data_IF_400200959371
#
_entry.id   IF_400200959371
#
_cell.length_a   1.000
_cell.length_b   1.000
_cell.length_c   1.000
_cell.angle_alpha   90.00
_cell.angle_beta   90.00
_cell.angle_gamma   90.00
#
_symmetry.space_group_name_H-M   'P 1'
#
loop_
_entity.id
_entity.type
_entity.pdbx_description
1 polymer ?
#
# COMPACT_ATOMS: atom_id res chain seq x y z
N UNK A 1 -28.82 -13.91 13.44
CA UNK A 1 -28.44 -13.32 12.22
C UNK A 1 -29.06 -11.66 12.03
N UNK A 2 -29.12 -10.48 13.14
CA UNK A 2 -29.68 -9.29 12.64
C UNK A 2 -28.64 -8.14 12.48
N UNK A 3 -29.36 -7.91 10.81
CA UNK A 3 -28.19 -7.41 9.78
C UNK A 3 -28.45 -5.65 10.46
N UNK A 4 -28.11 -5.38 11.19
CA UNK A 4 -27.89 -3.72 12.16
C UNK A 4 -27.35 -3.21 10.71
N UNK A 5 -27.68 -2.12 9.89
CA UNK A 5 -27.62 -1.43 9.09
C UNK A 5 -26.33 -0.84 9.34
N UNK A 6 -25.09 -1.72 8.47
CA UNK A 6 -24.19 -1.74 7.98
C UNK A 6 -23.69 -0.01 8.15
N UNK A 7 -22.73 0.73 9.05
CA UNK A 7 -22.47 1.90 8.57
C UNK A 7 -21.86 2.25 6.98
N UNK A 8 -22.26 2.85 6.25
CA UNK A 8 -21.54 2.67 5.35
C UNK A 8 -20.32 3.05 4.84
N UNK A 9 -19.55 2.33 4.00
CA UNK A 9 -17.86 2.48 4.02
C UNK A 9 -17.32 3.79 3.77
N UNK A 10 -18.07 4.81 2.95
CA UNK A 10 -18.44 6.18 3.13
C UNK A 10 -18.57 6.67 4.28
N UNK A 11 -19.48 6.70 5.09
CA UNK A 11 -19.19 7.22 6.44
C UNK A 11 -18.32 7.14 7.40
N UNK A 12 -17.37 5.85 7.47
CA UNK A 12 -16.80 5.60 8.26
C UNK A 12 -15.84 6.19 7.86
N UNK A 13 -15.07 6.14 6.31
CA UNK A 13 -14.09 7.19 6.12
C UNK A 13 -14.32 8.90 6.23
N UNK A 14 -15.50 9.19 6.12
CA UNK A 14 -15.99 10.38 6.73
C UNK A 14 -15.13 10.95 7.90
N UNK A 15 -15.72 9.99 8.76
CA UNK A 15 -15.80 9.87 9.84
C UNK A 15 -14.33 9.71 10.49
N UNK A 16 -12.78 8.89 9.87
CA UNK A 16 -11.88 8.51 9.96
C UNK A 16 -10.83 9.79 9.60
N UNK A 17 -11.30 10.61 8.45
CA UNK A 17 -11.27 11.54 8.28
C UNK A 17 -11.17 12.79 8.99
N UNK A 18 -12.52 12.67 9.47
CA UNK A 18 -12.59 13.63 11.21
C UNK A 18 -12.07 13.63 12.19
N UNK A 19 -11.74 12.42 12.57
CA UNK A 19 -11.21 11.82 13.83
C UNK A 19 -9.67 12.10 13.78
N UNK A 20 -8.85 12.21 12.71
CA UNK A 20 -7.42 12.31 12.51
C UNK A 20 -7.03 13.93 12.57
N UNK A 21 -8.28 14.37 11.36
CA UNK A 21 -7.99 16.29 11.63
C UNK A 21 -8.20 16.64 13.16
N UNK A 22 -8.85 15.84 13.73
CA UNK A 22 -9.58 16.48 15.42
C UNK A 22 -7.55 15.50 15.93
N UNK A 23 -7.06 14.56 15.58
CA UNK A 23 -5.94 14.29 16.58
C UNK A 23 -4.61 15.12 16.39
N UNK A 24 -4.55 15.48 14.93
CA UNK A 24 -3.24 16.33 14.50
C UNK A 24 -3.60 17.40 12.87
N UNK A 25 -4.03 18.21 12.65
CA UNK A 25 -4.73 18.82 11.73
C UNK A 25 -3.04 19.33 10.67
N UNK A 26 -2.08 19.37 12.06
CA UNK A 26 -1.20 19.85 11.27
C UNK A 26 0.13 18.41 10.21
N UNK A 27 0.11 17.81 11.00
CA UNK A 27 0.38 16.82 10.44
C UNK A 27 -0.22 15.90 8.84
N UNK A 28 -1.58 16.13 9.52
CA UNK A 28 -2.31 15.96 8.39
C UNK A 28 -2.07 16.63 7.25
N UNK A 29 -2.31 18.31 6.97
CA UNK A 29 -1.93 19.10 6.31
C UNK A 29 -0.25 18.96 5.54
N UNK A 30 0.44 18.65 6.34
CA UNK A 30 1.97 18.35 5.95
C UNK A 30 2.29 16.87 4.93
N UNK A 31 1.23 16.10 5.83
CA UNK A 31 1.12 14.82 4.62
C UNK A 31 0.90 15.32 3.17
N UNK A 32 -0.57 16.00 3.33
CA UNK A 32 -0.85 16.29 1.99
C UNK A 32 0.00 17.42 1.03
N UNK A 33 0.90 18.35 1.61
CA UNK A 33 1.35 19.04 0.89
C UNK A 33 2.73 18.69 0.64
N UNK A 34 3.68 17.85 1.30
CA UNK A 34 4.66 16.71 0.77
C UNK A 34 4.08 15.62 -0.21
N UNK A 35 2.95 15.01 -0.39
CA UNK A 35 2.19 14.09 -0.88
C UNK A 35 2.26 15.00 -2.31
N UNK A 36 1.89 15.99 -2.67
CA UNK A 36 1.68 17.02 -4.14
C UNK A 36 2.94 17.40 -4.23
N UNK A 37 4.07 17.76 -3.45
CA UNK A 37 5.16 18.17 -3.84
C UNK A 37 5.71 17.11 -4.56
N UNK A 38 5.49 16.06 -4.00
CA UNK A 38 6.27 14.88 -4.77
C UNK A 38 5.97 13.86 -5.89
N UNK A 39 4.44 14.21 -6.07
CA UNK A 39 4.12 14.36 -7.33
C UNK A 39 4.15 15.07 -8.71
N UNK A 40 4.65 16.47 -8.30
CA UNK A 40 4.94 17.56 -9.07
C UNK A 40 6.46 17.03 -8.97
N UNK A 41 7.04 17.26 -8.10
CA UNK A 41 8.63 16.78 -8.55
C UNK A 41 8.96 15.59 -9.65
N UNK A 42 8.01 14.43 -9.39
CA UNK A 42 8.32 13.27 -9.93
C UNK A 42 7.96 13.19 -11.89
N UNK A 43 6.78 14.34 -11.67
CA UNK A 43 6.46 15.38 -13.19
C UNK A 43 7.53 15.91 -13.78
N UNK A 44 8.15 16.78 -12.93
CA UNK A 44 9.00 17.57 -13.40
C UNK A 44 10.64 16.74 -13.56
N UNK A 45 10.96 15.92 -13.34
CA UNK A 45 11.82 14.64 -14.00
C UNK A 45 11.85 14.51 -15.32
N UNK A 46 10.59 14.44 -15.20
CA UNK A 46 10.33 13.71 -17.11
C UNK A 46 10.65 15.09 -17.73
N UNK A 47 9.73 16.08 -17.62
CA UNK A 47 9.99 17.06 -18.77
C UNK A 47 11.15 18.01 -19.00
N UNK A 48 12.15 18.16 -17.39
CA UNK A 48 13.87 18.56 -17.21
C UNK A 48 14.00 17.52 -18.38
N UNK A 49 14.10 15.85 -17.76
CA UNK A 49 15.09 15.09 -18.78
C UNK A 49 14.59 14.94 -20.48
N UNK A 50 13.48 15.36 -20.77
CA UNK A 50 12.65 16.03 -22.24
C UNK A 50 13.78 17.26 -22.94
N UNK A 51 14.09 18.22 -21.74
CA UNK A 51 14.43 19.28 -22.44
C UNK A 51 15.92 19.21 -22.35
N UNK A 52 16.29 18.35 -21.50
CA UNK A 52 18.06 18.17 -21.37
C UNK A 52 18.03 17.20 -22.72
N UNK A 53 17.64 16.56 -23.41
CA UNK A 53 17.68 15.56 -24.72
C UNK A 53 17.35 16.88 -25.75
N UNK A 54 17.06 17.62 -25.75
CA UNK A 54 16.33 18.60 -26.74
C UNK A 54 17.46 19.42 -27.09
N UNK A 55 18.17 19.70 -25.75
CA UNK A 55 19.26 20.55 -26.24
C UNK A 55 20.86 19.76 -26.02
N UNK A 56 21.04 18.64 -25.86
CA UNK A 56 22.16 17.62 -26.33
C UNK A 56 22.06 17.67 -27.70
N UNK A 57 21.14 17.67 -28.60
CA UNK A 57 20.30 17.31 -30.08
C UNK A 57 20.82 18.69 -30.34
N UNK A 58 20.57 20.10 -29.81
CA UNK A 58 21.01 21.19 -30.62
C UNK A 58 22.53 21.32 -30.74
N UNK A 59 23.37 21.15 -29.17
CA UNK A 59 24.39 21.07 -29.17
C UNK A 59 25.36 20.20 -30.27
N UNK A 60 24.95 18.85 -30.19
CA UNK A 60 25.53 17.94 -31.53
C UNK A 60 25.27 18.72 -32.79
N UNK A 61 24.47 19.22 -33.07
CA UNK A 61 23.54 20.63 -34.54
C UNK A 61 25.02 21.57 -34.59
N UNK A 62 25.36 21.96 -33.39
CA UNK A 62 25.94 23.16 -33.78
C UNK A 62 25.63 23.97 -32.46
N UNK A 63 25.21 24.34 -32.10
CA UNK A 63 24.89 24.84 -30.74
C UNK A 63 26.18 25.42 -29.57
N UNK A 64 25.91 26.53 -28.89
CA UNK A 64 26.70 26.86 -27.60
C UNK A 64 26.49 26.10 -26.54
N UNK A 65 27.25 25.33 -25.61
CA UNK A 65 27.03 24.25 -25.04
C UNK A 65 26.42 25.23 -23.64
N UNK A 66 26.16 26.27 -23.61
CA UNK A 66 25.73 27.05 -22.52
C UNK A 66 24.18 27.08 -22.42
N UNK A 67 23.57 26.52 -23.63
CA UNK A 67 22.01 26.00 -23.33
C UNK A 67 21.91 25.09 -22.51
N UNK A 68 22.75 24.12 -22.36
CA UNK A 68 22.67 22.94 -21.28
C UNK A 68 23.00 22.90 -20.03
N UNK A 69 23.05 24.61 -19.60
CA UNK A 69 23.51 24.71 -18.65
C UNK A 69 22.31 24.46 -17.75
N UNK A 70 21.31 25.01 -18.15
CA UNK A 70 19.96 25.31 -17.51
C UNK A 70 19.12 23.67 -17.29
N UNK A 71 19.03 22.92 -18.27
CA UNK A 71 19.03 21.69 -17.65
C UNK A 71 19.21 20.76 -16.61
N UNK A 72 20.44 20.99 -16.94
CA UNK A 72 21.82 20.55 -16.02
C UNK A 72 21.66 21.36 -14.69
N UNK A 73 21.38 22.35 -14.23
CA UNK A 73 20.92 22.80 -12.73
C UNK A 73 19.52 22.50 -12.58
N UNK A 74 18.55 22.38 -13.38
CA UNK A 74 17.23 21.80 -13.15
C UNK A 74 17.16 20.75 -12.60
N UNK A 75 18.01 19.64 -13.36
CA UNK A 75 18.39 18.14 -13.07
C UNK A 75 18.69 17.89 -11.43
N UNK A 76 20.36 19.13 -11.25
CA UNK A 76 20.81 18.83 -10.00
C UNK A 76 19.81 19.17 -8.74
N UNK A 77 18.61 20.78 -8.77
CA UNK A 77 17.97 20.71 -8.47
C UNK A 77 16.87 19.59 -7.84
N UNK A 78 16.23 18.81 -8.84
CA UNK A 78 15.18 17.96 -8.60
C UNK A 78 16.14 17.15 -8.07
N UNK A 79 17.01 16.80 -8.91
CA UNK A 79 17.54 15.68 -7.84
C UNK A 79 18.11 15.66 -6.07
N UNK A 80 18.47 16.83 -5.69
CA UNK A 80 18.93 17.33 -3.90
C UNK A 80 17.02 17.75 -3.17
N UNK A 81 16.16 17.82 -4.29
CA UNK A 81 14.51 17.99 -3.65
C UNK A 81 13.98 16.91 -3.41
N UNK A 82 14.16 15.83 -4.24
CA UNK A 82 13.75 14.45 -4.35
C UNK A 82 13.71 13.87 -2.86
N UNK A 83 15.33 13.60 -2.39
CA UNK A 83 15.41 13.06 -0.82
C UNK A 83 14.73 13.61 0.47
N UNK A 84 14.58 15.44 -0.06
CA UNK A 84 13.93 16.30 0.72
C UNK A 84 12.65 16.01 1.17
N UNK A 85 11.94 15.83 -0.45
CA UNK A 85 10.56 15.56 -0.46
C UNK A 85 10.15 14.14 0.22
N UNK A 86 10.73 13.05 -0.05
CA UNK A 86 10.89 11.44 0.43
C UNK A 86 11.24 11.54 1.52
N UNK A 87 11.96 12.59 2.79
CA UNK A 87 11.70 12.97 4.43
C UNK A 87 11.00 13.28 4.71
N UNK A 88 10.22 14.72 4.30
CA UNK A 88 9.11 15.08 4.61
C UNK A 88 8.31 14.16 4.66
N UNK A 89 7.83 13.84 3.65
CA UNK A 89 6.96 12.13 3.90
C UNK A 89 7.06 11.52 4.51
N UNK A 90 8.31 10.80 4.73
CA UNK A 90 8.48 9.85 5.96
C UNK A 90 8.33 10.56 7.18
N UNK A 91 8.92 11.44 7.53
CA UNK A 91 8.48 12.23 8.74
C UNK A 91 6.86 12.72 8.74
N UNK A 92 6.46 12.59 7.83
CA UNK A 92 4.80 13.63 7.98
C UNK A 92 3.81 12.01 8.22
N UNK A 93 4.41 10.80 7.81
CA UNK A 93 3.44 9.36 7.55
C UNK A 93 3.82 9.32 9.25
N UNK A 94 5.36 8.94 9.93
CA UNK A 94 5.51 9.00 11.16
C UNK A 94 5.06 9.61 12.16
N UNK A 95 5.06 10.47 12.36
CA UNK A 95 4.49 11.84 13.04
C UNK A 95 2.50 11.41 12.96
N UNK A 96 2.04 11.35 11.98
CA UNK A 96 1.00 11.22 11.24
C UNK A 96 -0.02 9.82 11.91
N UNK A 97 1.16 9.18 11.88
CA UNK A 97 0.78 7.75 12.57
C UNK A 97 1.22 7.62 14.07
N UNK A 98 2.04 8.42 14.62
CA UNK A 98 1.90 7.80 16.17
C UNK A 98 0.76 9.31 16.65
N UNK A 99 0.54 9.96 16.02
CA UNK A 99 -0.66 11.01 16.75
C UNK A 99 -2.30 10.66 16.35
N UNK A 100 -2.38 9.86 15.15
CA UNK A 100 -3.59 8.65 14.78
C UNK A 100 -3.84 7.69 15.61
N UNK A 101 -2.93 7.16 15.89
CA UNK A 101 -2.38 5.90 16.78
C UNK A 101 -3.11 6.05 18.11
N UNK A 102 -2.68 7.20 18.31
CA UNK A 102 -2.55 7.62 19.80
C UNK A 102 -3.91 8.31 20.32
N UNK A 103 -4.70 9.16 19.28
CA UNK A 103 -6.15 9.39 19.66
C UNK A 103 -7.16 8.51 19.24
N UNK A 104 -6.79 7.26 18.57
CA UNK A 104 -7.83 6.56 17.90
C UNK A 104 -7.90 5.60 19.73
N UNK A 105 -6.42 5.29 20.03
CA UNK A 105 -6.68 4.18 20.96
C UNK A 105 -6.97 4.82 22.36
N UNK A 106 -6.94 6.34 22.26
CA UNK A 106 -7.80 7.37 23.57
C UNK A 106 -9.29 7.03 23.57
N UNK A 107 -9.68 7.12 22.36
CA UNK A 107 -11.09 6.87 22.13
C UNK A 107 -11.69 5.73 22.27
N UNK A 108 -11.00 4.64 21.93
CA UNK A 108 -11.29 3.02 22.22
C UNK A 108 -10.87 2.81 23.72
N UNK A 109 -9.98 3.54 24.54
CA UNK A 109 -10.34 3.40 25.97
C UNK A 109 -11.34 3.71 26.68
N UNK A 110 -11.50 5.01 26.51
CA UNK A 110 -12.58 6.09 26.59
C UNK A 110 -13.81 4.94 26.77
N UNK A 111 -14.42 4.43 25.55
CA UNK A 111 -15.58 3.62 25.45
C UNK A 111 -15.91 1.98 26.22
N UNK A 112 -14.13 1.63 26.42
CA UNK A 112 -14.13 0.60 27.34
C UNK A 112 -14.53 0.97 28.34
N UNK A 113 -13.72 2.12 29.07
CA UNK A 113 -14.36 2.43 30.62
C UNK A 113 -15.64 3.18 31.00
N UNK A 114 -16.74 3.30 29.80
CA UNK A 114 -17.90 3.43 29.98
C UNK A 114 -18.97 2.03 29.98
N UNK A 115 -18.18 0.97 29.19
CA UNK A 115 -19.03 0.09 29.71
C UNK A 115 -19.09 -0.98 30.73
N UNK A 116 -20.24 -1.42 30.75
CA UNK A 116 -20.57 -2.15 32.13
C UNK A 116 -19.84 -3.29 32.72
N UNK A 117 -19.44 -3.66 33.42
CA UNK A 117 -18.78 -5.12 33.77
C UNK A 117 -19.90 -6.37 33.45
N UNK A 118 -21.01 -6.33 32.89
CA UNK A 118 -21.59 -7.27 32.20
C UNK A 118 -21.12 -7.90 31.31
N UNK A 119 -21.32 -6.65 30.21
CA UNK A 119 -20.57 -6.73 28.43
C UNK A 119 -19.51 -7.27 28.80
N UNK A 120 -18.39 -7.55 29.75
CA UNK A 120 -17.24 -8.56 29.24
C UNK A 120 -17.72 -9.94 29.55
N UNK A 121 -18.79 -10.41 29.88
CA UNK A 121 -19.24 -11.83 30.00
C UNK A 121 -20.00 -12.06 29.20
N UNK A 122 -20.54 -11.24 28.14
CA UNK A 122 -21.06 -11.77 26.83
C UNK A 122 -20.03 -11.60 25.93
N UNK A 123 -20.22 -12.94 25.22
CA UNK A 123 -18.78 -13.99 24.03
C UNK A 123 -19.03 -12.74 22.83
N UNK A 124 -20.25 -12.32 22.55
CA UNK A 124 -20.28 -11.59 21.50
C UNK A 124 -19.54 -9.92 21.60
N UNK A 125 -19.81 -9.26 22.59
CA UNK A 125 -19.19 -8.09 23.08
C UNK A 125 -17.95 -8.16 23.32
N UNK A 126 -17.59 -9.52 23.72
CA UNK A 126 -15.70 -9.42 23.66
C UNK A 126 -14.88 -9.65 22.36
N UNK A 127 -15.94 -10.22 21.54
CA UNK A 127 -15.85 -10.51 20.40
C UNK A 127 -15.68 -9.42 19.08
N UNK A 128 -16.22 -8.24 19.52
CA UNK A 128 -16.61 -7.01 19.16
C UNK A 128 -15.70 -5.80 19.60
N UNK A 129 -15.51 -6.21 20.72
CA UNK A 129 -14.06 -5.80 21.96
C UNK A 129 -12.56 -5.39 20.75
N UNK A 130 -12.68 -7.15 20.40
CA UNK A 130 -11.20 -7.57 19.72
C UNK A 130 -11.17 -6.70 18.86
N UNK A 131 -12.13 -7.41 17.61
CA UNK A 131 -11.86 -6.64 16.73
C UNK A 131 -12.21 -4.76 16.68
N UNK A 132 -12.22 -4.38 17.45
CA UNK A 132 -12.24 -2.85 17.56
C UNK A 132 -11.01 -2.97 17.88
N UNK A 133 -10.16 -3.54 18.60
CA UNK A 133 -8.89 -2.98 19.16
C UNK A 133 -7.91 -3.20 18.26
N UNK A 134 -8.25 -4.36 17.57
CA UNK A 134 -7.40 -4.86 15.99
C UNK A 134 -7.75 -3.55 14.81
N UNK A 135 -8.66 -2.95 14.80
CA UNK A 135 -9.11 -1.92 13.61
C UNK A 135 -8.44 -0.78 14.27
N UNK A 136 -8.22 -0.43 15.44
CA UNK A 136 -7.50 0.91 16.23
C UNK A 136 -5.74 0.46 15.84
N UNK A 137 -5.23 -0.41 15.37
CA UNK A 137 -3.95 -0.53 14.96
C UNK A 137 -4.03 -0.13 14.07
N UNK A 138 -4.96 -0.10 13.18
CA UNK A 138 -4.64 -0.17 11.22
C UNK A 138 -5.20 1.42 10.67
N UNK A 139 -5.95 1.57 11.65
CA UNK A 139 -6.86 2.85 11.16
C UNK A 139 -5.64 3.67 10.60
N UNK A 140 -4.39 4.26 11.09
CA UNK A 140 -3.92 5.46 10.77
C UNK A 140 -3.70 5.19 9.23
N UNK A 141 -2.97 3.82 9.04
CA UNK A 141 -2.04 3.56 7.43
C UNK A 141 -3.42 3.28 6.62
N UNK A 142 -4.26 2.73 6.71
CA UNK A 142 -5.52 2.87 5.51
C UNK A 142 -6.15 4.10 5.09
N UNK A 143 -5.80 5.91 6.43
CA UNK A 143 -6.27 6.80 6.21
C UNK A 143 -5.02 7.69 5.01
N UNK A 144 -3.56 7.54 5.56
CA UNK A 144 -2.59 7.42 4.96
C UNK A 144 -2.33 6.89 3.20
N UNK A 145 -2.78 5.79 3.08
CA UNK A 145 -2.72 5.36 1.98
C UNK A 145 -4.14 5.63 1.18
N UNK A 146 -4.97 6.17 1.54
CA UNK A 146 -6.26 7.17 0.44
C UNK A 146 -5.33 8.72 0.31
N UNK A 147 -4.66 9.30 1.22
CA UNK A 147 -4.56 10.94 1.36
C UNK A 147 -3.43 10.44 0.11
N UNK A 148 -2.72 9.70 -0.03
CA UNK A 148 -1.17 9.38 -1.01
C UNK A 148 -2.21 8.79 -2.43
N UNK A 149 -3.29 8.27 -2.24
CA UNK A 149 -3.77 8.27 -3.44
C UNK A 149 -4.32 9.37 -4.32
N UNK A 150 -4.96 10.06 -3.56
CA UNK A 150 -5.82 10.98 -3.89
C UNK A 150 -4.66 12.59 -4.19
N UNK A 151 -3.22 12.74 -3.42
CA UNK A 151 -3.05 13.53 -3.64
C UNK A 151 -1.08 13.15 -3.97
N UNK A 152 -1.13 11.79 -4.31
CA UNK A 152 -0.01 11.86 -5.22
C UNK A 152 0.13 10.58 -6.16
N UNK A 153 -0.68 9.77 -5.98
CA UNK A 153 -0.75 8.81 -7.42
C UNK A 153 -1.64 9.28 -8.33
N UNK A 154 -2.83 9.82 -7.64
CA UNK A 154 -3.95 10.27 -8.94
C UNK A 154 -3.46 11.52 -9.78
N UNK A 155 -2.92 11.99 -8.84
CA UNK A 155 -2.20 13.67 -9.76
C UNK A 155 -0.94 13.61 -10.39
N UNK A 156 -0.18 12.75 -9.98
CA UNK A 156 0.72 12.33 -10.90
C UNK A 156 0.80 11.59 -12.50
N UNK A 157 -0.32 10.01 -12.56
CA UNK A 157 -0.90 9.81 -13.13
C UNK A 157 -1.57 10.70 -14.49
N UNK A 158 -2.54 11.23 -13.62
CA UNK A 158 -3.37 12.52 -14.39
C UNK A 158 -2.39 13.26 -15.00
N UNK A 159 -1.33 13.84 -14.37
CA UNK A 159 -0.25 15.03 -15.57
C UNK A 159 0.54 14.13 -16.24
N UNK A 160 0.87 13.14 -15.99
CA UNK A 160 1.93 12.02 -17.02
C UNK A 160 0.28 11.83 -17.73
N UNK A 161 -0.32 10.93 -17.77
CA UNK A 161 -1.41 10.80 -19.06
C UNK A 161 -1.55 12.23 -19.55
N UNK A 162 -1.78 13.17 -19.53
CA UNK A 162 -1.99 14.07 -20.25
C UNK A 162 -0.14 14.38 -20.84
N UNK A 163 0.01 14.59 -20.85
CA UNK A 163 1.97 14.49 -21.04
C UNK A 163 1.67 13.41 -22.32
N UNK A 164 1.35 12.42 -21.99
CA UNK A 164 1.49 11.23 -23.00
C UNK A 164 0.46 11.22 -24.05
N UNK A 165 -0.97 11.68 -23.84
CA UNK A 165 -1.75 11.98 -25.13
C UNK A 165 -0.73 13.68 -25.55
N UNK A 166 -0.42 14.59 -25.46
CA UNK A 166 0.17 15.45 -26.30
C UNK A 166 1.30 15.13 -26.92
N UNK A 167 2.23 14.49 -26.85
CA UNK A 167 2.96 13.73 -27.17
C UNK A 167 2.42 12.65 -28.60
N UNK A 168 1.64 11.92 -28.21
CA UNK A 168 1.15 10.71 -29.38
C UNK A 168 -0.47 10.21 -28.48
N UNK A 169 -1.55 10.31 -28.99
CA UNK A 169 -3.02 9.60 -27.90
C UNK A 169 -2.80 8.33 -27.99
N UNK A 170 -2.05 7.48 -28.75
CA UNK A 170 -1.59 5.92 -28.28
C UNK A 170 -1.14 5.78 -27.63
N UNK A 171 -0.14 6.40 -27.18
CA UNK A 171 0.80 5.96 -26.16
C UNK A 171 0.24 6.06 -24.52
N UNK A 172 -1.18 6.53 -24.16
CA UNK A 172 -1.99 6.69 -23.46
C UNK A 172 -1.99 4.66 -22.62
N UNK A 173 -2.22 3.65 -24.13
CA UNK A 173 -2.46 2.93 -23.92
C UNK A 173 -1.97 1.80 -23.48
N UNK A 174 -0.29 2.43 -23.63
CA UNK A 174 0.99 1.36 -22.71
C UNK A 174 0.74 1.36 -21.45
N UNK A 175 0.18 2.88 -20.76
CA UNK A 175 0.17 2.57 -19.46
C UNK A 175 -1.13 1.31 -18.99
N UNK A 176 -1.92 1.34 -19.66
CA UNK A 176 -3.22 0.06 -19.58
C UNK A 176 -2.53 -1.58 -19.74
N UNK A 177 -1.82 -1.48 -20.47
CA UNK A 177 -0.82 -3.01 -20.84
C UNK A 177 0.43 -3.16 -19.51
N UNK A 178 0.70 -1.90 -19.24
CA UNK A 178 1.98 -2.20 -18.21
C UNK A 178 1.07 -2.42 -16.93
N UNK A 179 0.09 -1.74 -16.61
CA UNK A 179 -0.85 -1.28 -15.61
C UNK A 179 -1.40 -3.14 -15.34
N UNK A 180 -2.41 -3.53 -16.06
CA UNK A 180 -3.38 -4.69 -15.97
C UNK A 180 -2.76 -5.87 -15.46
N UNK A 181 -1.29 -6.28 -15.67
CA UNK A 181 -0.69 -7.57 -15.28
C UNK A 181 -0.45 -7.35 -13.99
N UNK A 182 0.06 -5.83 -13.99
CA UNK A 182 0.26 -5.66 -12.31
C UNK A 182 -0.78 -5.80 -11.25
N UNK A 183 -1.86 -5.00 -11.84
CA UNK A 183 -2.81 -5.28 -11.02
C UNK A 183 -3.25 -6.61 -10.70
N UNK A 184 -3.85 -7.67 -11.79
CA UNK A 184 -4.13 -8.38 -11.48
C UNK A 184 -3.53 -9.35 -10.67
N UNK A 185 -2.13 -9.45 -10.91
CA UNK A 185 -0.86 -9.89 -10.05
C UNK A 185 -1.25 -9.71 -8.90
N UNK A 186 -1.31 -8.18 -7.80
CA UNK A 186 -1.11 -8.02 -6.96
C UNK A 186 -2.77 -8.38 -6.33
N UNK A 187 -3.93 -8.33 -7.05
CA UNK A 187 -5.05 -8.74 -6.58
C UNK A 187 -5.57 -10.32 -6.22
N UNK A 188 -4.36 -10.93 -7.03
CA UNK A 188 -4.44 -12.82 -6.80
C UNK A 188 -3.34 -12.70 -5.44
N UNK A 189 -2.80 -11.48 -5.58
CA UNK A 189 -1.97 -12.01 -4.43
C UNK A 189 -2.72 -12.19 -2.58
N UNK A 190 -3.06 -10.68 -2.95
CA UNK A 190 -4.13 -10.43 -1.86
C UNK A 190 -5.40 -11.34 -1.18
N UNK A 191 -5.95 -12.14 -2.02
CA UNK A 191 -6.87 -12.96 -2.68
C UNK A 191 -6.55 -14.53 -2.13
N UNK A 192 -5.17 -14.84 -2.62
CA UNK A 192 -4.87 -16.26 -2.05
C UNK A 192 -4.22 -16.27 -0.83
N UNK A 193 -3.64 -14.97 -0.57
CA UNK A 193 -3.13 -14.83 0.75
C UNK A 193 -4.27 -14.32 2.23
N UNK A 194 -4.98 -14.13 1.97
CA UNK A 194 -5.92 -13.83 2.51
C UNK A 194 -6.65 -15.29 2.86
N UNK A 195 -7.24 -15.67 1.76
CA UNK A 195 -7.67 -17.61 1.80
C UNK A 195 -7.09 -18.26 2.25
N UNK A 196 -5.43 -18.05 2.37
CA UNK A 196 -4.61 -18.93 3.54
C UNK A 196 -4.49 -18.27 4.36
N UNK A 197 -4.89 -17.62 5.30
CA UNK A 197 -4.80 -16.81 6.55
C UNK A 197 -6.09 -17.27 7.40
N UNK A 198 -7.03 -17.28 6.49
CA UNK A 198 -8.70 -18.30 6.96
C UNK A 198 -8.68 -19.23 7.06
N UNK A 199 -7.86 -20.21 6.37
CA UNK A 199 -7.46 -21.89 6.47
C UNK A 199 -6.70 -21.65 7.65
N UNK A 200 -5.82 -21.40 7.74
CA UNK A 200 -4.25 -21.17 8.95
C UNK A 200 -4.65 -20.73 10.11
N UNK A 201 -5.79 -20.12 10.42
CA UNK A 201 -5.92 -19.77 11.73
C UNK A 201 -6.39 -20.99 13.02
N UNK A 202 -6.89 -21.95 12.48
CA UNK A 202 -7.52 -22.93 13.31
C UNK A 202 -6.16 -23.34 13.52
N UNK A 203 -5.53 -23.70 12.13
CA UNK A 203 -4.31 -24.59 12.41
C UNK A 203 -3.36 -23.86 13.84
N UNK A 204 -2.71 -22.44 13.65
CA UNK A 204 -1.56 -21.65 14.38
C UNK A 204 -2.32 -21.70 15.31
N UNK A 205 -4.02 -21.54 16.01
CA UNK A 205 -4.18 -21.75 17.65
C UNK A 205 -3.93 -23.11 17.93
N UNK A 206 -4.08 -24.18 17.22
CA UNK A 206 -3.58 -25.20 17.41
C UNK A 206 -2.16 -25.43 17.79
N UNK A 207 -1.22 -24.75 17.22
CA UNK A 207 0.04 -24.88 16.88
C UNK A 207 0.83 -23.90 18.17
N UNK A 208 0.28 -22.93 18.31
CA UNK A 208 0.26 -22.25 19.78
C UNK A 208 0.22 -22.74 21.00
N UNK A 209 -1.28 -23.61 20.71
CA UNK A 209 -1.61 -24.50 21.86
C UNK A 209 -0.27 -25.30 22.07
N UNK A 210 -0.11 -26.13 21.54
CA UNK A 210 0.97 -27.50 21.70
C UNK A 210 2.22 -26.32 22.25
N UNK A 211 2.60 -25.49 22.05
CA UNK A 211 3.60 -24.97 22.17
C UNK A 211 3.34 -24.41 23.26
N UNK A 212 2.62 -24.03 24.11
CA UNK A 212 2.09 -23.50 25.03
C UNK A 212 2.11 -24.39 26.37
N UNK A 213 1.38 -25.54 25.95
CA UNK A 213 1.78 -26.72 26.81
C UNK A 213 3.04 -27.39 26.86
N UNK A 214 4.17 -27.28 26.20
CA UNK A 214 5.78 -27.76 26.32
C UNK A 214 6.47 -26.49 26.37
N UNK A 215 5.81 -24.95 26.48
CA UNK A 215 6.86 -24.18 26.94
C UNK A 215 6.37 -22.99 28.16
N UNK A 216 5.03 -23.08 27.95
CA UNK A 216 4.76 -21.86 28.85
C UNK A 216 4.58 -22.19 30.88
N UNK A 217 4.98 -21.54 31.35
CA UNK A 217 4.93 -21.51 32.59
C UNK A 217 3.40 -21.94 33.55
N UNK A 218 2.44 -21.51 32.74
CA UNK A 218 0.94 -22.48 33.03
C UNK A 218 1.02 -23.74 33.17
N UNK A 219 1.17 -24.42 31.74
CA UNK A 219 0.95 -25.92 31.31
C UNK A 219 2.66 -26.64 32.39
N UNK A 220 3.73 -25.93 31.35
CA UNK A 220 4.78 -26.93 31.54
C UNK A 220 4.99 -27.94 32.86
N UNK A 221 4.52 -27.78 33.78
CA UNK A 221 4.54 -28.58 34.87
C UNK A 221 3.43 -29.57 35.25
N UNK A 222 2.48 -29.60 34.39
CA UNK A 222 1.71 -30.46 34.40
C UNK A 222 2.11 -31.47 33.36
N UNK A 223 2.49 -30.85 32.08
CA UNK A 223 3.41 -31.58 31.18
C UNK A 223 4.84 -32.56 31.46
N UNK A 224 5.48 -32.11 32.46
CA UNK A 224 6.55 -32.76 32.66
C UNK A 224 6.18 -33.86 33.81
N UNK A 225 5.44 -33.52 34.49
CA UNK A 225 4.85 -34.48 36.00
C UNK A 225 4.05 -35.75 35.31
N UNK A 226 3.53 -35.43 34.22
CA UNK A 226 2.45 -36.29 33.62
C UNK A 226 3.22 -37.03 32.45
N UNK A 227 4.61 -36.29 32.34
CA UNK A 227 5.67 -37.56 31.16
C UNK A 227 4.84 -37.02 29.80
N UNK A 228 4.23 -36.10 29.30
CA UNK A 228 3.16 -36.07 28.09
C UNK A 228 4.21 -34.74 27.01
N UNK A 229 5.20 -34.76 27.76
CA UNK A 229 6.26 -33.76 26.71
C UNK A 229 6.30 -34.20 25.23
N UNK A 230 6.55 -35.61 24.87
CA UNK A 230 6.99 -36.13 23.76
C UNK A 230 5.33 -36.43 22.94
N UNK A 231 4.19 -36.45 23.79
CA UNK A 231 2.95 -36.21 22.77
C UNK A 231 2.93 -35.25 22.56
N UNK A 232 2.76 -33.86 23.06
CA UNK A 232 2.87 -32.37 22.83
C UNK A 232 3.67 -32.08 22.12
N UNK A 233 5.10 -32.59 21.66
CA UNK A 233 5.81 -32.43 20.94
C UNK A 233 5.44 -32.71 19.13
N UNK A 234 4.91 -33.74 19.75
CA UNK A 234 5.10 -34.78 18.19
C UNK A 234 3.39 -33.78 17.70
N UNK A 235 2.79 -33.63 18.35
CA UNK A 235 1.80 -32.71 17.64
C UNK A 235 1.85 -31.53 17.37
N UNK A 236 2.98 -30.85 18.19
CA UNK A 236 3.35 -29.82 17.35
C UNK A 236 4.07 -29.69 16.02
N UNK A 237 5.31 -30.56 16.00
CA UNK A 237 5.89 -31.26 14.82
C UNK A 237 4.75 -31.26 13.56
N UNK A 238 4.15 -32.02 13.93
CA UNK A 238 2.76 -32.71 12.78
C UNK A 238 2.21 -30.65 12.22
N UNK A 239 1.78 -30.37 12.86
CA UNK A 239 0.82 -29.05 12.84
C UNK A 239 1.93 -27.92 12.21
N UNK A 240 3.37 -28.08 12.69
CA UNK A 240 3.86 -27.21 11.65
C UNK A 240 4.29 -27.96 10.56
N UNK A 241 4.34 -28.97 10.03
CA UNK A 241 4.64 -29.74 8.97
C UNK A 241 4.01 -29.05 7.84
N UNK A 242 2.32 -29.82 8.82
CA UNK A 242 1.23 -29.20 7.90
C UNK A 242 1.26 -27.75 7.53
N UNK A 243 1.16 -26.97 8.14
CA UNK A 243 1.30 -25.36 7.78
C UNK A 243 2.57 -25.29 6.98
N UNK A 244 3.50 -25.20 7.06
CA UNK A 244 4.78 -25.48 6.19
C UNK A 244 3.98 -25.73 4.60
N UNK A 245 3.91 -26.84 4.86
CA UNK A 245 3.50 -27.41 3.58
C UNK A 245 2.47 -26.73 2.71
N UNK A 246 1.52 -26.57 3.65
CA UNK A 246 0.17 -25.23 2.81
C UNK A 246 1.13 -23.98 2.33
N UNK A 247 2.12 -23.38 3.38
CA UNK A 247 2.31 -22.29 3.27
C UNK A 247 3.49 -22.66 1.62
N UNK A 248 4.42 -23.79 1.31
CA UNK A 248 4.79 -23.75 0.32
C UNK A 248 4.28 -23.79 -0.51
N UNK A 249 2.86 -24.48 -0.91
CA UNK A 249 2.01 -24.66 -2.06
C UNK A 249 1.46 -23.15 -2.24
N UNK A 250 1.17 -22.50 -1.15
CA UNK A 250 0.84 -21.34 -1.77
C UNK A 250 1.64 -20.52 -2.18
N UNK A 251 2.61 -20.26 -1.89
CA UNK A 251 4.37 -19.20 -2.29
C UNK A 251 4.32 -20.35 -3.90
N UNK A 252 4.48 -21.22 -3.97
CA UNK A 252 4.92 -21.55 -5.30
C UNK A 252 3.58 -21.42 -6.59
N UNK A 253 2.35 -21.33 -5.96
CA UNK A 253 1.32 -20.83 -6.82
C UNK A 253 1.57 -19.36 -7.20
N UNK A 254 1.77 -18.34 -5.82
CA UNK A 254 1.96 -17.25 -6.32
C UNK A 254 3.08 -16.83 -6.83
N UNK A 255 4.12 -17.60 -6.79
CA UNK A 255 5.34 -17.50 -7.83
C UNK A 255 5.05 -17.72 -9.44
N UNK A 256 4.66 -18.76 -9.40
CA UNK A 256 4.24 -19.63 -11.11
C UNK A 256 3.38 -18.18 -11.33
N UNK A 257 2.56 -17.24 -10.84
CA UNK A 257 1.47 -16.29 -11.30
C UNK A 257 2.58 -14.75 -11.97
N UNK A 258 3.08 -14.54 -10.20
CA UNK A 258 4.09 -13.49 -10.96
C UNK A 258 5.00 -13.71 -11.92
N UNK A 259 5.65 -15.12 -11.91
CA UNK A 259 6.75 -15.23 -13.27
C UNK A 259 6.20 -14.90 -14.42
N UNK A 260 4.55 -15.58 -14.51
CA UNK A 260 3.45 -15.13 -16.21
C UNK A 260 3.49 -13.76 -16.46
N UNK A 261 2.96 -13.26 -15.20
CA UNK A 261 2.79 -11.67 -15.31
C UNK A 261 3.96 -10.74 -15.55
N UNK A 262 4.99 -10.95 -14.80
CA UNK A 262 6.15 -10.45 -15.26
C UNK A 262 6.83 -10.52 -16.80
N UNK A 263 6.81 -11.78 -17.28
CA UNK A 263 6.59 -12.34 -18.65
C UNK A 263 5.76 -11.24 -19.53
N UNK A 264 4.71 -11.13 -19.00
CA UNK A 264 3.46 -10.50 -20.34
C UNK A 264 3.58 -8.86 -19.85
N UNK A 265 4.74 -8.81 -18.45
CA UNK A 265 4.72 -6.87 -18.36
C UNK A 265 5.95 -6.89 -19.66
N UNK A 266 6.90 -7.52 -19.25
CA UNK A 266 8.26 -7.41 -20.35
C UNK A 266 7.83 -7.16 -21.66
N UNK A 267 6.71 -8.19 -22.25
CA UNK A 267 6.23 -8.08 -23.15
C UNK A 267 5.87 -6.61 -24.03
N UNK A 268 4.51 -6.21 -23.10
CA UNK A 268 4.56 -4.87 -22.81
C UNK A 268 5.38 -3.80 -22.83
N UNK A 269 6.32 -3.85 -22.27
CA UNK A 269 7.22 -3.20 -22.54
C UNK A 269 7.77 -2.83 -23.73
N UNK A 270 8.17 -4.20 -24.33
CA UNK A 270 9.02 -4.14 -25.14
C UNK A 270 7.77 -4.13 -26.88
N UNK A 271 6.75 -3.64 -26.47
CA UNK A 271 5.48 -3.47 -27.69
C UNK A 271 5.78 -1.93 -27.25
N UNK A 272 5.83 -1.34 -26.00
CA UNK A 272 5.63 -0.16 -26.18
C UNK A 272 6.84 0.87 -26.52
N UNK A 273 7.97 0.37 -26.32
CA UNK A 273 9.34 0.40 -27.44
C UNK A 273 9.38 0.39 -29.15
N UNK A 274 8.77 -0.57 -29.22
CA UNK A 274 8.67 -0.53 -30.74
C UNK A 274 7.60 0.04 -30.82
N UNK A 275 7.19 0.53 -30.73
CA UNK A 275 5.83 1.52 -30.97
C UNK A 275 6.85 2.84 -31.01
N UNK A 276 7.37 3.31 -29.94
CA UNK A 276 8.02 4.36 -30.10
C UNK A 276 9.23 4.74 -30.87
N UNK A 277 10.13 3.73 -31.27
CA UNK A 277 10.88 3.47 -32.58
C UNK A 277 10.28 3.59 -33.95
N UNK A 278 9.11 3.29 -33.86
CA UNK A 278 7.73 3.31 -34.96
C UNK A 278 7.35 4.55 -35.13
N UNK A 279 7.29 5.52 -34.49
CA UNK A 279 6.91 7.06 -34.09
C UNK A 279 8.30 7.98 -33.95
N UNK A 280 9.47 7.25 -33.82
CA UNK A 280 10.22 7.81 -33.71
C UNK A 280 11.14 7.93 -35.66
N UNK A 281 10.88 6.53 -36.22
CA UNK A 281 11.36 6.31 -37.57
C UNK A 281 10.40 7.66 -38.34
N UNK A 282 9.12 7.67 -38.45
CA UNK A 282 8.38 8.51 -39.01
C UNK A 282 8.00 9.82 -38.52
N UNK A 283 9.50 10.15 -37.88
CA UNK A 283 9.93 11.65 -37.53
C UNK A 283 8.69 12.16 -36.99
N UNK A 284 7.11 11.43 -36.13
CA UNK A 284 6.42 11.54 -35.43
C UNK A 284 6.72 12.49 -33.79
N UNK A 285 7.59 11.86 -33.39
CA UNK A 285 8.00 12.57 -32.26
C UNK A 285 9.69 12.49 -31.99
N UNK A 286 10.31 13.45 -31.52
CA UNK A 286 11.64 13.76 -31.26
C UNK A 286 12.51 12.78 -30.46
N UNK A 287 13.35 12.78 -30.91
CA UNK A 287 14.44 11.57 -29.78
C UNK A 287 14.48 12.01 -28.13
N UNK A 288 14.01 13.41 -28.10
CA UNK A 288 14.23 13.86 -26.80
C UNK A 288 12.87 13.38 -26.22
N UNK A 289 11.24 12.97 -26.61
CA UNK A 289 10.42 13.16 -26.84
C UNK A 289 10.37 11.17 -26.62
N UNK A 290 10.82 10.47 -27.64
CA UNK A 290 10.88 9.09 -27.24
C UNK A 290 12.07 9.10 -25.70
N UNK A 291 12.90 9.64 -25.55
CA UNK A 291 13.20 9.27 -23.92
C UNK A 291 12.92 9.96 -22.64
N UNK A 292 12.22 10.82 -22.94
CA UNK A 292 11.31 11.07 -21.75
C UNK A 292 9.78 10.33 -21.74
N UNK A 293 9.31 10.12 -22.76
CA UNK A 293 8.24 8.91 -22.52
C UNK A 293 8.57 7.64 -22.14
N UNK A 294 9.68 7.07 -22.49
CA UNK A 294 10.88 5.65 -22.35
C UNK A 294 10.42 6.05 -20.54
N UNK A 295 10.90 7.10 -19.95
CA UNK A 295 11.45 7.23 -19.06
C UNK A 295 9.97 7.57 -17.99
N UNK A 296 8.91 8.31 -18.81
CA UNK A 296 7.43 8.25 -18.03
C UNK A 296 6.98 6.65 -17.85
N UNK A 297 7.22 6.38 -18.81
CA UNK A 297 6.79 4.76 -18.66
C UNK A 297 7.53 3.80 -17.76
N UNK A 298 8.53 3.91 -17.29
CA UNK A 298 8.99 3.34 -16.14
C UNK A 298 8.86 3.99 -14.20
N UNK A 299 8.57 5.31 -14.67
CA UNK A 299 8.17 6.05 -13.55
C UNK A 299 6.82 5.76 -13.16
N UNK A 300 6.23 5.29 -14.05
CA UNK A 300 4.70 5.10 -14.16
C UNK A 300 4.72 3.65 -13.51
N UNK A 301 5.08 3.07 -13.90
CA UNK A 301 5.20 1.15 -13.68
C UNK A 301 5.82 1.26 -12.04
N UNK A 302 6.64 1.92 -11.95
CA UNK A 302 7.14 1.85 -10.16
C UNK A 302 6.00 2.43 -9.64
N UNK A 303 5.19 3.46 -9.87
CA UNK A 303 4.38 4.20 -9.28
C UNK A 303 3.17 3.56 -8.88
N UNK A 304 2.79 3.06 -9.46
CA UNK A 304 1.69 2.06 -9.91
C UNK A 304 1.95 0.63 -9.09
N UNK A 305 3.07 -0.02 -8.87
CA UNK A 305 3.73 -0.98 -8.06
C UNK A 305 3.10 -0.44 -6.39
N UNK A 306 3.83 0.28 -6.37
CA UNK A 306 3.60 1.39 -5.35
C UNK A 306 2.28 1.14 -4.64
N UNK A 307 1.46 1.90 -5.63
CA UNK A 307 0.31 2.02 -5.37
C UNK A 307 -0.78 0.57 -4.96
N UNK A 308 -0.53 -0.13 -5.91
CA UNK A 308 -1.19 -1.66 -5.68
C UNK A 308 -0.56 -2.17 -4.13
N UNK A 309 0.44 -2.81 -4.01
CA UNK A 309 0.66 -2.67 -2.87
C UNK A 309 0.07 -2.09 -1.42
N UNK A 310 0.53 -0.96 -1.63
CA UNK A 310 -0.33 0.07 -0.14
C UNK A 310 -2.42 0.00 -0.77
N UNK A 311 -2.85 -0.12 -1.61
CA UNK A 311 -3.98 -0.38 -1.70
C UNK A 311 -4.53 -1.54 -1.03
N UNK A 312 -3.76 -2.79 -1.39
CA UNK A 312 -4.34 -3.84 -0.42
C UNK A 312 -4.09 -3.64 1.00
N UNK A 313 -2.66 -2.79 1.73
CA UNK A 313 -3.00 -2.53 2.87
C UNK A 313 -3.96 -1.95 3.47
N UNK A 314 -4.99 -0.64 2.55
CA UNK A 314 -5.87 0.36 2.55
C UNK A 314 -7.24 -0.29 3.08
N UNK A 315 -7.41 -1.23 2.18
CA UNK A 315 -8.81 -1.57 2.27
C UNK A 315 -8.34 -3.19 3.33
N UNK A 316 -7.25 -3.58 3.84
CA UNK A 316 -7.54 -4.41 4.78
C UNK A 316 -7.41 -3.15 6.63
N UNK A 317 -6.98 -2.03 6.29
CA UNK A 317 -7.01 -1.17 7.29
C UNK A 317 -8.37 -0.05 7.41
N UNK A 318 -9.35 -0.37 6.29
CA UNK A 318 -10.59 0.58 6.23
C UNK A 318 -11.29 -0.26 6.89
N UNK A 319 -11.78 -1.69 6.52
CA UNK A 319 -12.26 -3.15 6.89
C UNK A 319 -12.44 -3.18 8.26
N UNK A 320 -11.03 -3.08 8.87
CA UNK A 320 -10.79 -3.33 10.27
C UNK A 320 -11.27 -1.74 11.10
N UNK A 321 -11.08 -0.68 10.85
CA UNK A 321 -11.73 0.44 11.49
C UNK A 321 -13.16 0.51 11.41
N UNK A 322 -13.65 -0.06 10.42
CA UNK A 322 -15.10 -0.10 10.41
C UNK A 322 -15.78 -0.41 11.91
N UNK A 323 -15.30 -1.77 12.02
CA UNK A 323 -14.79 -2.30 13.77
C UNK A 323 -14.99 -1.34 14.84
N UNK A 324 -13.53 -0.54 14.44
CA UNK A 324 -13.19 0.74 15.55
C UNK A 324 -14.57 1.96 15.96
N UNK A 325 -15.17 2.13 14.69
CA UNK A 325 -16.05 3.37 14.66
C UNK A 325 -17.21 2.97 14.60
N UNK A 326 -17.63 1.40 14.14
CA UNK A 326 -18.96 0.80 15.10
C UNK A 326 -19.14 0.80 16.54
N UNK A 327 -17.91 0.38 16.90
CA UNK A 327 -17.63 0.35 18.58
C UNK A 327 -17.87 1.45 19.20
N UNK A 328 -16.85 2.44 18.73
CA UNK A 328 -17.05 4.14 19.66
C UNK A 328 -18.42 4.22 19.27
N UNK A 329 -19.00 4.48 18.43
CA UNK A 329 -20.48 5.00 17.95
C UNK A 329 -22.00 4.45 18.35
N UNK A 330 -21.34 3.00 18.84
CA UNK A 330 -22.42 2.34 19.53
C UNK A 330 -23.07 2.97 20.45
N UNK A 331 -24.15 2.97 20.73
CA UNK A 331 -25.43 3.46 21.77
C UNK A 331 -25.19 2.90 23.25
N UNK A 332 -25.07 3.17 23.97
CA UNK A 332 -25.48 2.52 25.94
C UNK A 332 -26.90 1.91 25.41
N UNK A 333 -26.47 0.69 25.69
CA UNK A 333 -27.98 0.19 26.58
C UNK A 333 -28.09 0.94 27.32
N UNK A 334 -29.33 1.63 27.71
CA UNK A 334 -30.11 2.16 28.68
C UNK A 334 -30.83 0.65 29.34
#
# INVERSE_FOLDING_TARGET
>A
MNKGKGMSNIKVFLKLIKYTWLASPLTFSVLIVASLIFSILRYSEIVVLQSLFDNILKVANGSTYDIMITPILAILVILILNPVAEWLEFLAQGYFWRRGNGYMQSLFHNRINEMDLIDYEDVKKFDDIKKASLGNQEAPNGIRIIVQILFLYLPFLLITALYLISVKPMLVFAIVLIFIPVLVSELIKISDNYDFEDKIANRRRKTEYFEGCITSKEYFKETLVNGSFNYFYSLFVDSNKKFSKEFVNVKNKLLKIAIVMRGVNTLGYLSTLGLLIYYLYNGSISVSQFAAVYYSIDKITTMLKNLIANIGEALAGISTTSFLVRFINEKKRN
#
